data_IF_722756400206
#
_entry.id   IF_722756400206
#
_cell.length_a   1.000
_cell.length_b   1.000
_cell.length_c   1.000
_cell.angle_alpha   90.00
_cell.angle_beta   90.00
_cell.angle_gamma   90.00
#
_symmetry.space_group_name_H-M   'P 1'
#
loop_
_entity.id
_entity.type
_entity.pdbx_description
1 polymer ?
#
# COMPACT_ATOMS: atom_id res chain seq x y z
N UNK A 1 38.41 0.01 -34.87
CA UNK A 1 38.26 0.98 -34.33
C UNK A 1 38.40 0.95 -33.05
N UNK A 2 38.75 1.45 -32.01
CA UNK A 2 38.98 1.56 -30.44
C UNK A 2 37.72 2.28 -29.72
N UNK A 3 36.73 1.45 -29.16
CA UNK A 3 35.41 2.21 -28.36
C UNK A 3 35.81 2.95 -27.11
N UNK A 4 35.74 3.77 -26.63
CA UNK A 4 35.83 5.17 -26.03
C UNK A 4 34.80 5.12 -24.94
N UNK A 5 34.77 4.57 -23.65
CA UNK A 5 33.94 4.54 -22.86
C UNK A 5 33.58 5.92 -22.04
N UNK A 6 32.34 6.51 -22.88
CA UNK A 6 31.30 7.94 -22.12
C UNK A 6 31.36 7.42 -20.82
N UNK A 7 31.84 7.26 -19.79
CA UNK A 7 31.30 7.63 -18.71
C UNK A 7 30.43 8.66 -17.65
N UNK A 8 31.07 9.77 -18.34
CA UNK A 8 30.13 10.70 -18.39
C UNK A 8 28.61 11.21 -18.43
N UNK A 9 28.43 10.60 -19.53
CA UNK A 9 26.92 11.02 -19.58
C UNK A 9 25.71 10.18 -19.40
N UNK A 10 26.28 8.87 -18.83
CA UNK A 10 25.63 8.31 -18.10
C UNK A 10 25.88 8.40 -16.69
N UNK A 11 26.23 9.28 -15.63
CA UNK A 11 25.86 9.43 -14.75
C UNK A 11 25.25 11.27 -14.26
N UNK A 12 24.84 11.58 -15.76
CA UNK A 12 23.86 12.87 -15.73
C UNK A 12 22.51 12.14 -16.31
N UNK A 13 22.37 11.21 -16.77
CA UNK A 13 20.95 10.32 -16.84
C UNK A 13 20.67 9.74 -15.71
N UNK A 14 21.43 9.31 -14.58
CA UNK A 14 20.84 8.70 -13.42
C UNK A 14 20.75 9.60 -12.17
N UNK A 15 21.01 10.88 -12.54
CA UNK A 15 21.17 12.16 -11.50
C UNK A 15 19.40 12.89 -11.50
N UNK A 16 19.09 12.40 -12.34
CA UNK A 16 17.64 13.15 -12.82
C UNK A 16 16.82 12.48 -12.23
N UNK A 17 16.35 11.07 -11.59
CA UNK A 17 15.78 10.64 -10.91
C UNK A 17 15.38 10.75 -9.69
N UNK A 18 16.27 11.73 -9.05
CA UNK A 18 15.51 11.91 -7.44
C UNK A 18 15.21 13.05 -6.78
N UNK A 19 13.74 13.64 -7.49
CA UNK A 19 13.25 14.48 -7.51
C UNK A 19 11.92 14.03 -7.83
N UNK A 20 11.47 13.39 -6.54
CA UNK A 20 9.86 13.97 -6.06
C UNK A 20 9.49 12.77 -5.31
N UNK A 21 9.65 12.27 -4.28
CA UNK A 21 8.42 11.70 -3.09
C UNK A 21 8.04 12.62 -1.97
N UNK A 22 8.00 13.96 -2.66
CA UNK A 22 7.00 14.68 -1.19
C UNK A 22 6.09 13.71 -0.61
N UNK A 23 6.03 13.41 0.57
CA UNK A 23 4.80 12.68 1.34
C UNK A 23 3.88 13.74 1.15
N UNK A 24 2.39 14.02 0.83
CA UNK A 24 1.26 14.49 0.31
C UNK A 24 1.52 15.10 1.54
N UNK A 25 1.18 15.97 1.85
CA UNK A 25 0.95 17.01 2.80
C UNK A 25 -0.56 16.86 3.26
N UNK A 26 -0.51 16.67 4.91
CA UNK A 26 -2.00 16.18 5.55
C UNK A 26 -2.83 17.55 5.49
N UNK A 27 -3.40 18.11 4.41
CA UNK A 27 -4.47 18.79 5.18
C UNK A 27 -5.90 18.26 5.72
N UNK A 28 -5.77 18.92 7.02
CA UNK A 28 -6.21 19.02 8.68
C UNK A 28 -7.87 19.59 8.18
N UNK A 29 -8.68 18.90 7.52
CA UNK A 29 -10.05 18.98 8.67
C UNK A 29 -10.83 20.20 8.49
N UNK A 30 -11.78 19.82 7.82
CA UNK A 30 -13.02 20.77 7.65
C UNK A 30 -14.39 19.82 8.27
N UNK A 31 -14.81 19.70 9.11
CA UNK A 31 -16.37 19.34 9.61
C UNK A 31 -17.57 18.57 8.99
N UNK A 32 -17.08 17.43 8.75
CA UNK A 32 -17.94 15.94 8.19
C UNK A 32 -17.52 15.00 9.28
N UNK A 33 -18.36 14.43 9.42
CA UNK A 33 -18.39 13.43 10.44
C UNK A 33 -17.10 12.31 9.63
N UNK A 34 -16.29 12.41 11.10
CA UNK A 34 -15.15 11.97 10.99
C UNK A 34 -15.03 10.32 10.36
N UNK A 35 -14.98 10.28 8.95
CA UNK A 35 -14.92 9.19 8.19
C UNK A 35 -13.38 8.47 8.36
N UNK A 36 -13.35 7.66 9.02
CA UNK A 36 -11.70 7.31 9.39
C UNK A 36 -11.49 6.40 8.17
N UNK A 37 -10.21 6.82 7.94
CA UNK A 37 -9.47 6.65 6.73
C UNK A 37 -9.02 5.12 6.67
N UNK A 38 -9.18 4.19 6.42
CA UNK A 38 -8.28 3.13 5.90
C UNK A 38 -6.91 2.86 6.49
N UNK A 39 -6.20 2.45 7.44
CA UNK A 39 -5.08 2.82 7.39
C UNK A 39 -4.42 1.43 7.40
N UNK A 40 -3.18 1.21 6.70
CA UNK A 40 -2.45 -0.72 6.88
C UNK A 40 -1.75 -0.54 7.58
N UNK A 41 -2.11 -1.91 8.68
CA UNK A 41 -1.78 -2.72 9.52
C UNK A 41 -1.20 -4.01 8.95
N UNK A 42 -0.34 -4.31 9.35
CA UNK A 42 0.80 -5.38 9.34
C UNK A 42 0.15 -6.42 10.93
N UNK A 43 -0.04 -7.77 10.71
CA UNK A 43 -0.45 -9.05 11.12
C UNK A 43 -0.08 -10.03 11.46
N UNK A 44 0.70 -10.55 12.40
CA UNK A 44 1.44 -11.99 12.12
C UNK A 44 0.49 -12.91 12.50
N UNK A 45 -0.23 -14.14 11.93
CA UNK A 45 -0.86 -14.77 11.73
C UNK A 45 -0.40 -16.45 11.45
N UNK A 46 -1.14 -17.56 12.31
CA UNK A 46 -0.36 -18.46 12.04
C UNK A 46 -1.01 -19.07 10.51
N UNK A 47 -0.35 -20.01 10.21
CA UNK A 47 -0.64 -20.68 8.51
C UNK A 47 -1.82 -20.81 8.30
N UNK A 48 -2.12 -21.62 9.54
CA UNK A 48 -3.92 -22.58 9.36
C UNK A 48 -4.86 -21.26 9.41
N UNK A 49 -4.62 -20.08 10.23
CA UNK A 49 -5.92 -19.26 10.25
C UNK A 49 -5.87 -18.21 9.39
N UNK A 50 -4.61 -18.03 8.37
CA UNK A 50 -4.56 -17.21 7.48
C UNK A 50 -5.31 -18.26 6.33
N UNK A 51 -5.33 -19.40 6.30
CA UNK A 51 -5.97 -20.44 5.28
C UNK A 51 -7.50 -20.05 5.61
N UNK A 52 -8.39 -20.00 7.09
CA UNK A 52 -9.37 -19.94 7.29
C UNK A 52 -9.70 -18.49 6.86
N UNK A 53 -9.21 -17.80 7.57
CA UNK A 53 -9.54 -16.15 6.45
C UNK A 53 -10.11 -15.98 5.23
N UNK A 54 -9.08 -17.01 4.24
CA UNK A 54 -9.05 -16.65 3.48
C UNK A 54 -10.53 -17.10 2.66
N UNK A 55 -10.44 -18.83 3.00
CA UNK A 55 -11.90 -19.42 3.21
C UNK A 55 -13.65 -18.80 3.45
N UNK A 56 -13.66 -17.91 4.76
CA UNK A 56 -14.47 -16.92 5.27
C UNK A 56 -14.33 -16.30 4.11
N UNK A 57 -13.41 -15.20 3.52
CA UNK A 57 -13.59 -14.26 2.43
C UNK A 57 -13.99 -14.69 0.95
N UNK A 58 -13.85 -15.98 0.53
CA UNK A 58 -14.51 -16.25 0.08
C UNK A 58 -16.11 -16.69 -0.17
N UNK A 59 -16.16 -17.04 0.74
CA UNK A 59 -17.72 -17.46 1.30
C UNK A 59 -18.54 -16.26 1.78
N UNK A 60 -17.98 -14.85 1.80
CA UNK A 60 -18.75 -13.95 2.48
C UNK A 60 -19.24 -13.36 1.11
N UNK A 61 -18.27 -13.59 -0.44
CA UNK A 61 -17.75 -12.40 -1.36
C UNK A 61 -17.09 -11.52 -1.32
N UNK A 62 -16.08 -11.36 -0.35
CA UNK A 62 -15.82 -10.48 0.24
C UNK A 62 -14.17 -9.83 -0.69
N UNK A 63 -13.89 -8.70 -1.26
CA UNK A 63 -13.35 -8.68 -2.29
C UNK A 63 -11.29 -8.38 -1.90
N UNK A 64 -11.61 -8.73 -0.25
CA UNK A 64 -10.13 -9.30 -0.07
C UNK A 64 -10.37 -9.48 1.94
N UNK A 65 -9.25 -10.29 2.20
CA UNK A 65 -9.17 -10.36 3.51
C UNK A 65 -9.40 -8.83 4.44
N UNK A 66 -9.06 -7.97 4.16
CA UNK A 66 -9.28 -6.57 4.94
C UNK A 66 -10.60 -6.52 4.83
N UNK A 67 -11.25 -6.26 3.57
CA UNK A 67 -12.85 -5.82 3.32
C UNK A 67 -13.62 -6.91 4.02
N UNK A 68 -13.35 -8.03 4.07
CA UNK A 68 -14.53 -8.84 4.75
C UNK A 68 -13.75 -8.71 6.80
N UNK A 69 -12.37 -8.19 6.80
CA UNK A 69 -12.68 -8.30 8.25
C UNK A 69 -13.01 -6.19 8.72
N UNK A 70 -13.08 -5.88 7.69
CA UNK A 70 -13.39 -4.05 8.33
C UNK A 70 -14.85 -4.58 8.06
N UNK A 71 -15.70 -4.56 6.99
CA UNK A 71 -17.07 -5.10 7.32
C UNK A 71 -17.44 -6.19 8.32
N UNK A 72 -16.45 -6.96 8.90
CA UNK A 72 -16.97 -7.71 9.77
C UNK A 72 -16.71 -7.08 11.01
N UNK A 73 -16.18 -6.23 11.09
CA UNK A 73 -16.14 -5.56 12.60
C UNK A 73 -17.31 -4.51 12.32
N UNK A 74 -17.22 -3.91 11.57
CA UNK A 74 -18.45 -2.89 11.39
C UNK A 74 -19.58 -3.40 11.70
N UNK A 75 -20.01 -4.56 11.40
CA UNK A 75 -21.08 -5.58 11.73
C UNK A 75 -21.52 -5.98 13.49
N UNK A 76 -19.97 -5.65 14.13
CA UNK A 76 -20.25 -5.97 15.81
C UNK A 76 -20.83 -5.06 16.46
#
# INVERSE_FOLDING_TARGET
>A
MAFTPKKQEIAQALGDTKKNITPPQSVSSSNTEEFERKKQYQFMLKPSNREKLNQLTKESGSRSASDYLDKWLESL
#
